data_IF_345817835870
#
_entry.id   IF_345817835870
#
_cell.length_a   1.000
_cell.length_b   1.000
_cell.length_c   1.000
_cell.angle_alpha   90.00
_cell.angle_beta   90.00
_cell.angle_gamma   90.00
#
_symmetry.space_group_name_H-M   'P 1'
#
loop_
_entity.id
_entity.type
_entity.pdbx_description
1 polymer ?
#
# COMPACT_ATOMS: atom_id res chain seq x y z
N UNK A 1 -23.05 -10.07 -17.34
CA UNK A 1 -21.75 -9.15 -17.53
C UNK A 1 -20.36 -9.67 -16.73
N UNK A 2 -19.44 -9.64 -18.03
CA UNK A 2 -18.33 -9.61 -17.48
C UNK A 2 -17.82 -8.97 -16.26
N UNK A 3 -16.96 -8.83 -15.07
CA UNK A 3 -16.59 -8.05 -14.35
C UNK A 3 -15.68 -7.42 -14.79
N UNK A 4 -15.31 -6.15 -14.80
CA UNK A 4 -14.49 -5.15 -15.39
C UNK A 4 -12.70 -5.62 -15.11
N UNK A 5 -12.15 -5.41 -15.86
CA UNK A 5 -10.20 -5.83 -15.59
C UNK A 5 -10.12 -5.35 -14.01
N UNK A 6 -9.65 -6.24 -13.17
CA UNK A 6 -8.04 -5.94 -12.00
C UNK A 6 -7.05 -4.88 -12.65
N UNK A 7 -6.89 -3.98 -11.64
CA UNK A 7 -5.30 -3.92 -11.85
C UNK A 7 -5.02 -3.53 -10.63
N UNK A 8 -3.71 -3.63 -10.72
CA UNK A 8 -2.57 -3.99 -9.35
C UNK A 8 -1.83 -2.42 -9.37
N UNK A 9 -2.32 -2.21 -8.52
CA UNK A 9 -1.16 -0.59 -7.96
C UNK A 9 -0.40 -0.75 -6.92
N UNK A 10 1.07 -0.85 -7.78
CA UNK A 10 2.02 -0.74 -6.95
C UNK A 10 2.24 0.49 -5.96
N UNK A 11 2.12 1.16 -5.15
CA UNK A 11 2.05 3.05 -4.93
C UNK A 11 4.07 2.53 -4.76
N UNK A 12 4.84 2.38 -6.02
CA UNK A 12 6.07 2.46 -5.94
C UNK A 12 6.18 2.44 -7.48
N UNK A 13 7.00 2.70 -8.04
CA UNK A 13 7.17 2.74 -9.30
C UNK A 13 9.29 2.71 -9.77
N UNK A 14 9.52 1.95 -10.85
CA UNK A 14 11.09 1.63 -10.61
C UNK A 14 11.35 3.00 -10.95
N UNK A 15 13.13 3.39 -10.24
CA UNK A 15 13.79 4.56 -10.14
C UNK A 15 13.69 5.14 -11.83
N UNK A 16 13.95 4.66 -12.81
CA UNK A 16 13.82 5.08 -14.20
C UNK A 16 12.37 5.33 -14.94
N UNK A 17 11.05 4.52 -14.20
CA UNK A 17 9.61 4.92 -14.45
C UNK A 17 9.09 6.56 -15.19
N UNK A 18 8.14 6.20 -15.81
CA UNK A 18 8.08 7.21 -16.07
C UNK A 18 7.16 8.45 -15.08
N UNK A 19 6.35 7.40 -13.89
CA UNK A 19 6.35 8.49 -12.90
C UNK A 19 7.51 8.80 -11.93
N UNK A 20 8.37 8.05 -12.34
CA UNK A 20 9.74 9.00 -11.13
C UNK A 20 10.15 9.91 -11.75
N UNK A 21 9.89 9.97 -13.00
CA UNK A 21 10.77 10.82 -14.00
C UNK A 21 9.61 12.46 -13.65
N UNK A 22 8.37 11.85 -13.78
CA UNK A 22 7.57 12.99 -14.13
C UNK A 22 6.98 13.81 -12.66
N UNK A 23 7.07 12.91 -11.97
CA UNK A 23 6.47 13.32 -10.45
C UNK A 23 7.63 13.73 -9.77
N UNK A 24 9.06 14.36 -10.35
CA UNK A 24 9.92 13.82 -9.59
C UNK A 24 10.10 14.74 -8.41
N UNK A 25 9.34 16.14 -8.69
CA UNK A 25 8.83 17.13 -7.83
C UNK A 25 7.91 16.55 -6.36
N UNK A 26 7.17 15.74 -6.44
CA UNK A 26 6.67 15.10 -5.13
C UNK A 26 7.03 14.02 -4.92
N UNK A 27 8.21 13.22 -5.47
CA UNK A 27 8.98 12.64 -4.81
C UNK A 27 10.15 12.66 -4.01
N UNK A 28 11.12 11.95 -3.21
CA UNK A 28 12.05 11.97 -2.28
C UNK A 28 13.13 11.25 -3.40
N UNK A 29 13.47 11.87 -4.06
CA UNK A 29 14.76 10.71 -5.05
C UNK A 29 15.70 10.78 -4.20
N UNK A 30 16.24 11.25 -3.52
CA UNK A 30 17.33 10.52 -2.61
C UNK A 30 17.47 9.56 -1.20
N UNK A 31 15.76 9.08 -1.54
CA UNK A 31 15.48 7.82 -0.70
C UNK A 31 15.12 6.71 -1.65
N UNK A 32 14.90 5.47 -1.15
CA UNK A 32 14.23 4.24 -2.03
C UNK A 32 13.27 3.75 -0.62
N UNK A 33 12.37 3.27 -1.13
CA UNK A 33 11.14 2.57 -0.15
C UNK A 33 11.42 1.00 0.10
N UNK A 34 12.00 0.30 1.12
CA UNK A 34 11.87 -0.90 1.62
C UNK A 34 11.04 -1.45 2.84
N UNK A 35 11.66 -2.13 3.20
CA UNK A 35 11.51 -2.89 4.50
C UNK A 35 12.88 -2.98 5.30
N UNK A 36 12.93 -2.97 6.46
CA UNK A 36 13.60 -3.32 7.82
C UNK A 36 14.09 -4.81 8.15
N UNK A 37 14.70 -5.02 8.57
CA UNK A 37 15.60 -6.72 8.39
C UNK A 37 14.78 -7.31 9.68
N UNK A 38 13.70 -8.25 8.81
CA UNK A 38 12.96 -9.67 9.62
C UNK A 38 13.61 -10.76 9.92
N UNK A 39 12.67 -11.75 10.42
CA UNK A 39 13.01 -12.87 10.57
C UNK A 39 13.31 -13.94 9.60
N UNK A 40 12.80 -13.25 8.08
CA UNK A 40 13.03 -14.21 6.52
C UNK A 40 13.53 -13.11 6.20
N UNK A 41 14.09 -11.95 6.22
CA UNK A 41 15.40 -10.95 5.76
C UNK A 41 16.15 -10.13 6.66
N UNK A 42 17.11 -10.84 7.24
CA UNK A 42 18.19 -10.54 7.99
C UNK A 42 19.08 -8.73 7.75
N UNK A 43 19.07 -9.00 6.10
CA UNK A 43 19.57 -7.48 5.72
C UNK A 43 18.51 -6.76 5.55
N UNK A 44 17.22 -6.62 5.69
CA UNK A 44 15.98 -5.94 5.34
C UNK A 44 16.03 -5.93 3.33
N UNK A 45 15.41 -4.88 3.13
CA UNK A 45 15.32 -5.09 1.59
C UNK A 45 15.08 -3.75 1.01
N UNK A 46 15.87 -3.07 0.12
CA UNK A 46 15.66 -2.39 -0.77
C UNK A 46 15.06 -2.93 -2.12
N UNK A 47 13.54 -2.20 -2.22
CA UNK A 47 13.09 -1.94 -3.34
C UNK A 47 13.05 -0.71 -4.59
N UNK A 48 13.68 -0.04 -4.20
CA UNK A 48 14.87 0.81 -5.32
C UNK A 48 13.91 1.87 -5.71
N UNK A 49 12.51 2.24 -5.09
CA UNK A 49 11.62 3.36 -5.43
C UNK A 49 11.51 4.55 -5.14
N UNK A 50 11.58 5.90 -4.94
CA UNK A 50 11.25 6.90 -4.42
C UNK A 50 9.98 6.68 -4.23
N UNK A 51 10.31 6.93 -2.27
CA UNK A 51 8.97 7.39 -1.87
C UNK A 51 7.73 8.69 -2.25
N UNK A 52 6.91 8.81 -2.34
CA UNK A 52 5.98 9.79 -2.25
C UNK A 52 6.92 10.70 -1.15
N UNK A 53 6.85 12.23 -1.17
CA UNK A 53 7.42 13.18 -0.26
C UNK A 53 6.31 13.72 0.44
N UNK A 54 5.85 13.77 1.78
CA UNK A 54 4.57 13.55 2.65
C UNK A 54 4.47 15.45 2.55
N UNK A 55 5.48 16.04 2.56
CA UNK A 55 5.59 17.71 3.11
C UNK A 55 4.88 18.26 1.49
N UNK A 56 5.28 17.45 0.98
CA UNK A 56 5.14 18.14 -1.28
C UNK A 56 4.12 17.64 -1.40
N UNK A 57 3.48 16.78 -1.11
CA UNK A 57 2.55 15.68 -1.54
C UNK A 57 1.14 16.80 -0.68
N UNK A 58 1.00 17.09 0.47
CA UNK A 58 0.49 17.63 0.86
C UNK A 58 0.00 19.07 0.27
N UNK A 59 1.59 19.96 0.16
CA UNK A 59 0.99 21.15 -0.08
C UNK A 59 0.30 21.33 -1.63
N UNK A 60 0.19 20.20 -1.96
CA UNK A 60 -0.16 19.72 -3.52
C UNK A 60 -1.77 19.92 -3.06
N UNK A 61 -2.05 19.39 -1.97
CA UNK A 61 -3.30 19.05 -1.46
C UNK A 61 -3.43 17.65 -2.09
N UNK A 62 -2.71 16.90 -2.39
CA UNK A 62 -2.48 15.46 -2.66
C UNK A 62 -2.92 15.34 -4.43
N UNK A 63 -3.04 16.15 -5.05
CA UNK A 63 -3.36 16.06 -6.14
C UNK A 63 -2.56 15.19 -7.14
N UNK A 64 -1.32 15.07 -7.45
CA UNK A 64 -0.45 13.87 -7.90
C UNK A 64 -1.31 12.65 -7.47
N UNK A 65 -1.18 12.59 -6.37
CA UNK A 65 -2.14 11.31 -5.75
C UNK A 65 -3.63 10.75 -6.49
N UNK A 66 -4.10 11.47 -6.33
CA UNK A 66 -5.29 11.58 -6.47
C UNK A 66 -5.65 11.48 -8.02
N UNK A 67 -5.20 11.98 -9.23
CA UNK A 67 -5.06 11.70 -10.52
C UNK A 67 -4.59 10.30 -10.65
N UNK A 68 -2.93 10.19 -10.38
CA UNK A 68 -2.71 8.40 -10.21
C UNK A 68 -3.82 7.63 -9.74
N UNK A 69 -4.58 7.69 -9.22
CA UNK A 69 -6.03 6.75 -8.40
C UNK A 69 -6.73 6.97 -9.41
N UNK A 70 -7.86 8.18 -9.86
CA UNK A 70 -8.79 8.04 -10.84
C UNK A 70 -7.69 7.74 -12.39
N UNK A 71 -7.06 7.44 -12.50
CA UNK A 71 -6.18 7.28 -13.46
C UNK A 71 -6.66 5.90 -14.02
N UNK A 72 -5.73 4.98 -12.74
CA UNK A 72 -6.01 3.82 -12.28
C UNK A 72 -7.31 3.25 -12.38
N UNK A 73 -8.11 3.37 -11.63
CA UNK A 73 -9.65 3.45 -11.27
C UNK A 73 -10.70 3.71 -12.78
N UNK A 74 -9.84 4.45 -13.43
CA UNK A 74 -10.88 4.80 -14.48
C UNK A 74 -11.13 3.80 -15.73
N UNK A 75 -10.44 2.49 -15.46
CA UNK A 75 -10.24 1.37 -16.54
C UNK A 75 -10.42 0.01 -15.83
N UNK A 76 -10.82 -0.20 -14.41
CA UNK A 76 -10.84 -0.85 -13.77
C UNK A 76 -11.76 -0.88 -12.68
N UNK A 77 -12.55 -2.35 -12.69
CA UNK A 77 -13.39 -2.54 -11.48
C UNK A 77 -13.29 -2.76 -9.92
N UNK A 78 -12.07 -2.85 -10.32
CA UNK A 78 -11.28 -2.70 -8.10
C UNK A 78 -10.23 -2.78 -8.84
N UNK A 79 -9.04 -2.17 -7.67
CA UNK A 79 -7.10 -2.10 -7.43
C UNK A 79 -6.87 -3.09 -6.33
N UNK A 80 -5.90 -3.74 -6.34
CA UNK A 80 -5.08 -3.95 -5.20
C UNK A 80 -3.90 -3.12 -5.18
N UNK A 81 -4.03 -2.54 -3.94
CA UNK A 81 -3.05 -1.59 -3.31
C UNK A 81 -1.83 -2.51 -2.67
N UNK A 82 -0.57 -2.50 -3.36
CA UNK A 82 0.83 -3.24 -2.65
C UNK A 82 0.78 -2.75 -1.60
N UNK A 83 1.43 -3.51 -0.37
CA UNK A 83 1.66 -2.80 0.66
C UNK A 83 0.94 -1.45 1.66
N UNK A 84 -0.43 -1.63 1.54
CA UNK A 84 -1.11 -0.31 1.58
C UNK A 84 -0.62 -0.19 3.13
N UNK A 85 0.16 -0.35 3.94
CA UNK A 85 0.81 0.09 5.13
C UNK A 85 1.39 1.09 4.84
N UNK A 86 1.73 1.11 3.53
CA UNK A 86 2.79 2.44 3.02
C UNK A 86 1.84 3.68 2.91
N UNK A 87 0.88 3.46 3.18
CA UNK A 87 -0.11 4.98 3.22
C UNK A 87 -0.16 5.60 4.46
N UNK A 88 0.12 4.59 5.72
CA UNK A 88 0.56 5.15 7.11
C UNK A 88 1.66 5.36 7.67
N UNK A 89 2.82 4.54 7.02
CA UNK A 89 4.59 4.88 7.27
C UNK A 89 4.78 3.91 6.51
N UNK A 90 5.65 4.35 5.93
CA UNK A 90 6.93 3.73 4.88
C UNK A 90 8.30 3.70 5.29
N UNK A 91 8.80 2.37 4.88
CA UNK A 91 10.26 2.53 5.11
C UNK A 91 11.07 2.73 4.22
N UNK A 92 11.87 4.13 4.56
CA UNK A 92 12.96 4.78 3.50
C UNK A 92 14.03 4.47 3.73
N UNK A 93 14.77 4.04 2.82
CA UNK A 93 16.68 4.12 3.17
C UNK A 93 17.00 5.16 2.23
N UNK A 94 17.69 5.51 2.83
CA UNK A 94 19.23 6.68 1.99
C UNK A 94 19.43 6.02 0.70
N UNK A 95 19.45 7.06 -0.37
CA UNK A 95 19.97 6.39 -1.69
C UNK A 95 21.46 5.58 -1.71
N UNK A 96 21.44 4.73 -2.08
CA UNK A 96 23.11 3.87 -2.05
C UNK A 96 23.47 3.25 -0.69
N UNK A 97 22.27 3.25 0.24
CA UNK A 97 22.87 2.90 1.50
C UNK A 97 22.51 1.63 1.76
N UNK A 98 22.70 0.53 3.08
CA UNK A 98 22.17 -0.49 3.05
C UNK A 98 20.84 0.20 3.80
N UNK A 99 20.02 -1.15 3.47
CA UNK A 99 18.46 -1.04 3.98
C UNK A 99 18.52 -1.02 5.73
N UNK A 100 19.74 -1.62 6.51
CA UNK A 100 19.96 -1.57 7.89
C UNK A 100 20.11 -0.03 8.67
N UNK A 101 19.98 1.02 7.66
CA UNK A 101 20.15 2.25 7.84
C UNK A 101 19.24 3.24 7.51
N UNK A 102 17.76 2.01 7.30
CA UNK A 102 16.97 3.15 6.95
C UNK A 102 15.59 3.85 8.25
N UNK A 103 14.75 4.06 8.11
CA UNK A 103 13.84 4.70 9.12
C UNK A 103 12.16 4.60 8.87
N UNK A 104 11.50 4.85 9.27
CA UNK A 104 9.99 4.79 8.91
C UNK A 104 9.81 6.42 9.20
N UNK A 105 9.27 6.59 7.65
CA UNK A 105 8.65 7.74 7.30
C UNK A 105 6.57 7.51 8.25
N UNK A 106 5.99 8.50 8.95
CA UNK A 106 4.94 8.63 8.54
C UNK A 106 3.93 9.59 7.65
N UNK A 107 2.87 9.05 7.11
CA UNK A 107 2.35 9.74 6.18
C UNK A 107 1.05 10.36 7.24
N UNK A 108 0.48 11.34 6.29
CA UNK A 108 -0.87 11.39 6.51
C UNK A 108 -1.77 10.36 6.29
N UNK A 109 -2.42 9.39 6.53
CA UNK A 109 -3.12 8.39 6.28
C UNK A 109 -4.58 8.68 6.49
N UNK A 110 -5.33 9.63 6.86
CA UNK A 110 -6.19 10.19 6.64
C UNK A 110 -6.74 10.38 5.24
N UNK A 111 -5.71 11.49 4.92
CA UNK A 111 -5.68 12.02 3.87
C UNK A 111 -6.00 10.87 3.09
N UNK A 112 -4.32 10.35 2.71
CA UNK A 112 -3.77 9.47 1.80
C UNK A 112 -5.16 8.17 1.80
N UNK A 113 -5.66 7.26 2.61
CA UNK A 113 -7.34 6.60 2.33
C UNK A 113 -7.51 6.93 2.20
N UNK A 114 -8.12 8.32 3.16
CA UNK A 114 -9.39 9.01 2.63
C UNK A 114 -9.73 9.14 1.23
N UNK A 115 -8.59 9.78 0.64
CA UNK A 115 -9.08 10.02 -1.01
C UNK A 115 -8.61 8.55 -2.18
N UNK A 116 -7.93 7.59 -1.63
CA UNK A 116 -8.33 6.26 -2.25
C UNK A 116 -9.76 5.69 -1.92
N UNK A 117 -10.20 5.60 -0.80
CA UNK A 117 -11.59 5.17 -0.66
C UNK A 117 -12.80 6.35 -1.34
N UNK A 118 -12.36 7.57 -1.63
CA UNK A 118 -13.18 8.36 -2.19
C UNK A 118 -13.39 8.31 -3.84
N UNK A 119 -12.13 8.32 -4.20
CA UNK A 119 -11.68 7.93 -5.76
C UNK A 119 -12.02 6.69 -5.89
N UNK A 120 -12.17 5.27 -5.15
CA UNK A 120 -12.54 4.17 -5.47
C UNK A 120 -14.82 4.57 -5.62
N UNK A 121 -15.09 4.92 -4.75
CA UNK A 121 -16.33 5.33 -4.87
C UNK A 121 -17.11 6.07 -5.85
N UNK A 122 -16.18 6.73 -6.62
CA UNK A 122 -16.11 7.69 -7.60
C UNK A 122 -16.27 6.99 -8.59
N UNK A 123 -15.38 5.94 -9.16
CA UNK A 123 -15.32 4.82 -9.81
C UNK A 123 -16.16 3.68 -9.87
N UNK A 124 -16.99 3.65 -8.66
CA UNK A 124 -17.62 2.40 -8.20
C UNK A 124 -16.85 1.13 -7.69
N UNK A 125 -15.49 1.68 -7.41
CA UNK A 125 -14.57 0.55 -7.78
C UNK A 125 -13.97 -0.45 -6.27
N UNK A 126 -14.28 -1.66 -6.42
CA UNK A 126 -13.53 -2.38 -5.16
C UNK A 126 -11.87 -1.98 -4.75
N UNK A 127 -11.50 -1.72 -3.56
CA UNK A 127 -9.96 -1.74 -3.36
C UNK A 127 -10.01 -3.07 -2.16
N UNK A 128 -8.74 -3.69 -2.81
CA UNK A 128 -7.98 -4.41 -1.91
C UNK A 128 -6.39 -4.08 -1.38
N UNK A 129 -6.58 -4.21 -0.23
CA UNK A 129 -5.22 -3.84 0.61
C UNK A 129 -3.90 -5.19 0.53
N UNK A 130 -2.80 -4.73 0.39
CA UNK A 130 -2.25 -5.84 0.96
C UNK A 130 -1.61 -6.05 2.38
N UNK A 131 -2.00 -6.02 3.23
CA UNK A 131 -1.99 -5.97 4.17
C UNK A 131 -1.28 -6.52 5.53
N UNK A 132 -0.28 -7.46 4.52
CA UNK A 132 0.53 -8.71 5.63
C UNK A 132 1.90 -8.24 6.10
N UNK A 133 1.87 -9.31 7.22
CA UNK A 133 3.30 -8.60 8.31
C UNK A 133 2.21 -8.27 9.39
N UNK A 134 3.32 -7.50 10.42
CA UNK A 134 2.83 -6.85 11.84
C UNK A 134 2.19 -5.51 11.46
N UNK A 135 0.28 -6.10 11.82
CA UNK A 135 -0.20 -4.97 11.47
C UNK A 135 -0.67 -4.43 12.92
N UNK A 136 -0.69 -2.84 13.10
CA UNK A 136 -1.50 -2.81 14.31
C UNK A 136 -3.01 -2.88 14.28
N UNK A 137 -3.62 -3.35 15.47
CA UNK A 137 -4.66 -3.34 14.99
C UNK A 137 -5.89 -2.27 14.69
N UNK A 138 -5.83 -0.95 14.75
CA UNK A 138 -5.84 -0.20 14.62
C UNK A 138 -6.10 0.67 13.35
N UNK A 139 -4.90 0.10 12.44
CA UNK A 139 -4.86 0.41 11.05
C UNK A 139 -6.13 -0.38 10.08
N UNK A 140 -6.18 -1.72 10.73
CA UNK A 140 -7.04 -2.61 9.96
C UNK A 140 -8.34 -1.98 10.33
N UNK A 141 -8.61 -1.41 11.58
CA UNK A 141 -9.81 -0.98 11.92
C UNK A 141 -9.95 0.40 11.18
N UNK A 142 -9.06 1.20 10.77
CA UNK A 142 -9.07 2.29 9.55
C UNK A 142 -9.58 1.78 8.59
N UNK A 143 -8.90 0.64 7.56
CA UNK A 143 -9.02 0.18 6.62
C UNK A 143 -10.57 -0.55 6.41
N UNK A 144 -11.09 -1.00 7.26
CA UNK A 144 -12.30 -1.25 7.55
C UNK A 144 -13.21 -0.31 7.58
N UNK A 145 -13.20 0.55 8.27
CA UNK A 145 -14.13 1.93 8.32
C UNK A 145 -14.14 2.33 7.00
N UNK A 146 -12.99 2.47 5.96
CA UNK A 146 -13.09 2.69 4.26
C UNK A 146 -13.44 2.20 3.66
N UNK A 147 -14.09 0.71 3.95
CA UNK A 147 -14.25 -0.56 3.10
C UNK A 147 -13.09 -0.94 1.90
N UNK A 148 -12.24 -0.97 2.45
CA UNK A 148 -11.35 -1.41 2.04
C UNK A 148 -10.45 -2.94 2.44
N UNK A 149 -10.67 -3.40 1.87
CA UNK A 149 -10.27 -5.34 2.01
C UNK A 149 -9.36 -5.39 2.22
N UNK A 150 -8.98 -6.29 3.30
CA UNK A 150 -8.19 -7.16 3.11
C UNK A 150 -7.67 -8.33 3.02
N UNK A 151 -6.41 -8.56 2.90
CA UNK A 151 -5.59 -10.24 2.31
C UNK A 151 -5.15 -10.98 3.47
N UNK A 152 -5.96 -12.18 3.43
CA UNK A 152 -5.38 -13.10 4.17
C UNK A 152 -5.10 -13.88 3.19
N UNK A 153 -3.77 -14.38 3.69
CA UNK A 153 -3.56 -15.61 3.31
C UNK A 153 -3.31 -17.22 3.71
N UNK A 154 -4.12 -18.29 2.91
CA UNK A 154 -4.61 -19.53 3.85
C UNK A 154 -3.94 -20.22 4.30
N UNK A 155 -2.45 -20.31 3.22
CA UNK A 155 -1.53 -20.90 4.53
C UNK A 155 -0.99 -20.26 6.27
N UNK A 156 -1.28 -19.14 6.58
CA UNK A 156 -1.12 -18.22 7.88
C UNK A 156 -2.38 -18.03 8.72
N UNK A 157 -3.38 -18.70 8.04
CA UNK A 157 -4.47 -18.82 8.88
C UNK A 157 -4.76 -19.69 9.27
N UNK A 158 -4.77 -20.05 10.40
CA UNK A 158 -4.59 -21.52 11.20
C UNK A 158 -5.72 -21.30 12.55
N UNK A 159 -6.33 -22.54 12.72
CA UNK A 159 -6.94 -22.61 13.95
C UNK A 159 -6.39 -22.03 14.93
N UNK A 160 -6.00 -21.59 16.57
CA UNK A 160 -5.42 -21.14 17.09
C UNK A 160 -5.41 -22.85 18.55
N UNK A 161 -6.49 -23.88 18.63
CA UNK A 161 -6.44 -24.79 19.11
C UNK A 161 -5.41 -26.25 18.36
N UNK A 162 -5.82 -26.18 16.95
CA UNK A 162 -5.46 -27.72 16.80
C UNK A 162 -4.70 -27.51 15.51
N UNK A 163 -4.25 -26.07 14.99
CA UNK A 163 -3.26 -25.69 13.78
C UNK A 163 -3.55 -26.20 12.43
N UNK A 164 -4.88 -26.72 12.41
CA UNK A 164 -5.88 -26.84 10.93
C UNK A 164 -5.75 -25.88 10.82
N UNK A 165 -6.08 -26.10 9.31
CA UNK A 165 -6.40 -24.52 8.36
C UNK A 165 -7.47 -24.48 9.07
N UNK A 166 -8.29 -22.48 8.60
CA UNK A 166 -9.21 -22.18 9.16
C UNK A 166 -10.57 -22.68 8.09
N UNK A 167 -11.95 -23.20 8.46
CA UNK A 167 -13.42 -23.56 7.66
C UNK A 167 -13.45 -22.13 6.88
N UNK A 168 -13.70 -22.45 5.65
CA UNK A 168 -13.79 -21.53 4.67
C UNK A 168 -14.74 -20.82 5.03
N UNK A 169 -15.77 -20.84 5.80
CA UNK A 169 -16.74 -19.91 6.38
C UNK A 169 -16.16 -18.59 6.99
N UNK A 170 -15.17 -19.16 7.58
CA UNK A 170 -14.00 -17.82 8.36
C UNK A 170 -13.27 -16.99 7.46
N UNK A 171 -12.76 -17.66 6.40
CA UNK A 171 -12.11 -16.75 5.56
C UNK A 171 -13.16 -15.77 4.95
N UNK A 172 -14.50 -15.95 4.73
CA UNK A 172 -15.40 -14.79 4.30
C UNK A 172 -15.53 -13.43 5.28
N UNK A 173 -15.38 -14.03 6.55
CA UNK A 173 -15.10 -12.85 7.27
C UNK A 173 -13.69 -11.52 7.87
N UNK A 174 -12.70 -12.33 6.80
CA UNK A 174 -11.57 -12.01 7.03
C UNK A 174 -11.13 -10.94 6.02
N UNK A 175 -12.04 -11.24 4.71
CA UNK A 175 -11.70 -10.20 4.00
C UNK A 175 -12.67 -9.03 3.74
#
# INVERSE_FOLDING_TARGET
SALPARSEMCIRDSPGGADAVNLTEYLAPQCSVGAPPDDYNQQGQDWSQPPWHPQRLAATGYAPWREMLSTVLRHAGGVRVDHILGLFRLYWIPRMASPLTGTYVSYDFEAMVGILALEAQRAGAVVIGEDLGTVEPWVQDVLAQKAVLGTSIVWFERDDDDYSPLPQEKYRQLA
#
